data_IF_325524357748
#
_entry.id   IF_325524357748
#
_cell.length_a   1.000
_cell.length_b   1.000
_cell.length_c   1.000
_cell.angle_alpha   90.00
_cell.angle_beta   90.00
_cell.angle_gamma   90.00
#
_symmetry.space_group_name_H-M   'P 1'
#
loop_
_entity.id
_entity.type
_entity.pdbx_description
1 polymer ?
#
# COMPACT_ATOMS: atom_id res chain seq x y z
N UNK A 1 -14.95 20.35 10.42
CA UNK A 1 -14.29 19.15 10.07
C UNK A 1 -13.27 19.38 11.01
N UNK A 2 -13.03 18.49 12.40
CA UNK A 2 -11.87 18.41 12.63
C UNK A 2 -10.80 18.17 11.91
N UNK A 3 -9.49 18.41 12.45
CA UNK A 3 -8.44 18.18 11.53
C UNK A 3 -8.01 16.65 12.08
N UNK A 4 -7.55 15.85 11.02
CA UNK A 4 -7.49 14.41 11.05
C UNK A 4 -5.64 14.73 11.97
N UNK A 5 -6.05 14.54 13.12
CA UNK A 5 -4.15 14.47 14.26
C UNK A 5 -3.20 13.46 13.14
N UNK A 6 -3.52 12.80 12.04
CA UNK A 6 -2.30 12.06 11.43
C UNK A 6 -2.13 12.55 10.37
N UNK A 7 -0.81 12.42 9.70
CA UNK A 7 -0.07 12.46 8.12
C UNK A 7 -1.30 11.31 7.16
N UNK A 8 -1.11 11.67 6.26
CA UNK A 8 -1.02 10.69 5.58
C UNK A 8 0.05 9.51 5.19
N UNK A 9 1.31 9.47 5.81
CA UNK A 9 2.21 8.86 5.94
C UNK A 9 2.08 8.01 7.12
N UNK A 10 1.91 8.70 8.44
CA UNK A 10 1.08 7.95 9.40
C UNK A 10 0.16 6.95 9.30
N UNK A 11 -0.71 7.46 8.91
CA UNK A 11 -2.08 6.63 8.21
C UNK A 11 -1.95 5.26 7.42
N UNK A 12 -0.76 5.40 6.72
CA UNK A 12 -0.34 4.19 5.63
C UNK A 12 0.60 3.30 6.99
N UNK A 13 1.12 3.52 7.35
CA UNK A 13 2.07 2.87 8.31
C UNK A 13 1.39 2.21 9.48
N UNK A 14 0.55 3.35 10.25
CA UNK A 14 -0.24 2.88 11.14
C UNK A 14 -1.27 1.90 11.32
N UNK A 15 -2.47 2.20 10.07
CA UNK A 15 -3.59 1.54 10.05
C UNK A 15 -4.00 0.72 9.02
N UNK A 16 -3.49 1.02 7.94
CA UNK A 16 -3.60 0.43 6.38
C UNK A 16 -2.70 -0.81 5.94
N UNK A 17 -3.62 -1.99 6.13
CA UNK A 17 -3.47 -3.07 5.69
C UNK A 17 -2.88 -3.05 4.21
N UNK A 18 -3.50 -2.75 3.56
CA UNK A 18 -3.37 -2.24 1.72
C UNK A 18 -3.54 -0.75 1.63
N UNK A 19 -2.97 -0.50 0.53
CA UNK A 19 -2.93 1.05 -0.18
C UNK A 19 -3.43 0.58 -1.73
N UNK A 20 -3.81 1.89 -2.43
CA UNK A 20 -3.35 1.79 -3.67
C UNK A 20 -2.63 3.10 -3.84
N UNK A 21 -2.13 2.82 -5.41
CA UNK A 21 -1.33 3.91 -5.77
C UNK A 21 -1.55 4.82 -5.12
N UNK A 22 -2.84 5.82 -5.33
CA UNK A 22 -3.15 6.89 -5.04
C UNK A 22 -3.13 7.44 -3.93
N UNK A 23 -3.32 6.09 -2.92
CA UNK A 23 -3.09 6.75 -1.55
C UNK A 23 -1.03 6.75 -1.27
N UNK A 24 -0.25 5.84 -1.49
CA UNK A 24 0.99 5.87 -1.64
C UNK A 24 1.43 7.23 -1.72
N UNK A 25 1.03 7.52 -3.24
CA UNK A 25 1.03 8.59 -3.91
C UNK A 25 0.90 10.08 -3.08
N UNK A 26 0.09 10.08 -2.52
CA UNK A 26 -0.49 10.90 -1.26
C UNK A 26 0.28 10.85 0.00
N UNK A 27 0.81 9.63 0.20
CA UNK A 27 1.61 9.61 1.64
C UNK A 27 3.38 9.88 1.10
N UNK A 28 3.76 10.03 -0.02
CA UNK A 28 4.86 10.25 -0.83
C UNK A 28 5.11 11.62 -0.92
N UNK A 29 3.94 12.48 -1.06
CA UNK A 29 4.05 13.95 -1.54
C UNK A 29 3.63 14.91 -0.12
N UNK A 30 3.19 14.07 0.66
CA UNK A 30 3.13 14.95 2.18
C UNK A 30 4.24 14.87 2.80
N UNK A 31 5.01 13.67 2.36
CA UNK A 31 6.55 13.37 3.72
C UNK A 31 7.37 14.14 2.25
N UNK A 32 7.13 14.40 1.48
CA UNK A 32 8.41 15.07 1.00
C UNK A 32 8.08 16.73 0.54
N UNK A 33 7.43 17.27 1.58
CA UNK A 33 7.40 18.68 1.41
C UNK A 33 7.53 20.17 -0.57
N UNK A 34 6.62 19.77 -0.70
CA UNK A 34 5.87 21.26 -0.91
C UNK A 34 6.94 21.90 -2.16
N UNK A 35 7.90 21.55 -2.90
CA UNK A 35 8.79 22.31 -4.01
C UNK A 35 8.89 21.55 -4.95
N UNK A 36 8.17 20.40 -5.38
CA UNK A 36 8.12 19.74 -6.44
C UNK A 36 5.92 19.50 -6.74
N UNK A 37 6.21 20.09 -7.64
CA UNK A 37 5.37 20.49 -8.19
C UNK A 37 4.80 18.63 -9.86
N UNK A 38 6.67 18.08 -9.63
CA UNK A 38 6.66 16.97 -10.48
C UNK A 38 6.00 15.98 -9.77
N UNK A 39 4.88 15.27 -10.65
CA UNK A 39 4.63 14.26 -10.36
C UNK A 39 5.28 13.00 -10.09
N UNK A 40 5.53 12.22 -8.69
CA UNK A 40 6.48 11.18 -8.92
C UNK A 40 6.35 10.02 -9.65
N UNK A 41 7.48 9.79 -10.40
CA UNK A 41 7.28 8.16 -11.26
C UNK A 41 6.99 7.27 -10.06
N UNK A 42 6.70 6.15 -11.00
CA UNK A 42 5.98 4.51 -10.52
C UNK A 42 7.35 3.87 -9.47
N UNK A 43 8.32 4.43 -10.33
CA UNK A 43 9.42 3.72 -9.41
C UNK A 43 9.81 4.28 -8.38
N UNK A 44 9.66 5.56 -7.96
CA UNK A 44 9.80 6.24 -7.08
C UNK A 44 8.79 6.11 -6.30
N UNK A 45 7.58 5.86 -6.20
CA UNK A 45 6.28 5.09 -5.55
C UNK A 45 7.03 3.71 -5.08
N UNK A 46 7.33 3.05 -5.89
CA UNK A 46 7.80 1.72 -5.55
C UNK A 46 8.42 1.51 -4.28
N UNK A 47 9.46 2.66 -4.85
CA UNK A 47 10.64 2.46 -3.91
C UNK A 47 10.33 2.62 -2.63
N UNK A 48 9.25 4.02 -2.45
CA UNK A 48 8.66 4.06 -1.27
C UNK A 48 7.61 3.33 -0.48
N UNK A 49 6.78 2.84 -1.44
CA UNK A 49 5.63 1.65 -0.93
C UNK A 49 7.02 0.62 0.24
N UNK A 50 8.30 -0.08 -0.66
CA UNK A 50 9.28 -0.94 0.25
C UNK A 50 9.58 -0.34 0.94
N UNK A 51 10.56 0.96 1.25
CA UNK A 51 10.48 1.46 2.29
C UNK A 51 9.85 1.43 3.40
N UNK A 52 8.10 1.52 3.40
CA UNK A 52 7.48 1.36 4.04
C UNK A 52 6.63 0.06 4.54
N UNK A 53 7.38 -0.68 4.05
CA UNK A 53 6.70 -2.48 4.15
C UNK A 53 5.77 -2.81 3.05
N UNK A 54 5.30 -1.73 1.90
CA UNK A 54 4.41 -2.34 1.27
C UNK A 54 5.02 -2.88 -0.06
N UNK A 55 4.55 -4.16 -0.83
CA UNK A 55 4.57 -4.67 -1.55
C UNK A 55 3.31 -5.33 -2.70
N UNK A 56 3.83 -4.90 -4.18
CA UNK A 56 2.52 -4.94 -4.87
C UNK A 56 2.12 -6.29 -4.80
N UNK A 57 0.56 -6.33 -5.05
CA UNK A 57 0.05 -7.83 -4.82
C UNK A 57 0.41 -8.42 -6.12
N UNK A 58 0.52 -9.69 -6.61
CA UNK A 58 0.95 -10.33 -7.36
C UNK A 58 -0.25 -10.57 -8.45
N UNK A 59 -1.28 -10.23 -8.02
CA UNK A 59 -2.40 -10.87 -8.80
C UNK A 59 -1.99 -9.48 -9.97
N UNK A 60 -2.30 -9.89 -10.94
CA UNK A 60 -1.83 -8.74 -12.12
C UNK A 60 -3.65 -7.95 -12.72
N UNK A 61 -4.32 -8.54 -11.96
CA UNK A 61 -5.92 -7.77 -12.10
C UNK A 61 -5.90 -7.02 -10.62
N UNK A 62 -4.96 -6.62 -9.97
CA UNK A 62 -5.06 -5.65 -8.60
C UNK A 62 -4.04 -4.84 -8.24
N UNK A 63 -4.48 -3.66 -8.60
CA UNK A 63 -3.84 -2.34 -8.29
C UNK A 63 -3.09 -2.37 -6.72
N UNK A 64 -3.22 -2.94 -6.14
CA UNK A 64 -3.07 -3.19 -4.66
C UNK A 64 -1.77 -3.53 -4.21
N UNK A 65 -1.59 -2.88 -2.95
CA UNK A 65 -0.24 -2.47 -2.59
C UNK A 65 -0.80 -3.00 -1.13
N UNK A 66 -0.16 -4.20 -0.55
CA UNK A 66 -0.69 -4.56 0.52
C UNK A 66 0.96 -4.98 1.90
N UNK A 67 0.55 -4.33 2.72
CA UNK A 67 1.81 -4.09 4.19
C UNK A 67 2.57 -5.55 4.75
N UNK A 68 3.12 -5.92 3.75
CA UNK A 68 4.30 -7.16 3.80
C UNK A 68 4.38 -7.16 5.51
N UNK A 69 5.10 -6.12 5.98
CA UNK A 69 6.15 -5.88 6.69
C UNK A 69 4.58 -6.59 8.62
N UNK A 70 3.84 -6.36 8.04
CA UNK A 70 2.53 -6.88 9.32
C UNK A 70 1.95 -8.40 8.85
N UNK A 71 2.19 -8.78 7.66
CA UNK A 71 1.66 -10.13 7.45
C UNK A 71 0.03 -9.73 6.95
N UNK A 72 -0.01 -8.77 5.94
CA UNK A 72 -1.22 -8.15 5.08
C UNK A 72 -1.74 -9.30 3.72
N UNK A 73 -1.16 -10.57 3.75
CA UNK A 73 -1.25 -11.05 2.55
C UNK A 73 -1.45 -12.43 3.26
N UNK A 74 -1.88 -13.38 1.64
CA UNK A 74 -1.88 -14.26 1.94
C UNK A 74 -1.12 -15.19 0.65
N UNK A 75 -0.22 -16.13 1.01
CA UNK A 75 0.94 -17.03 -0.04
C UNK A 75 0.44 -18.25 -0.32
N UNK A 76 -0.23 -17.94 -2.04
CA UNK A 76 -0.69 -19.29 -2.78
C UNK A 76 0.07 -19.51 -4.04
N UNK A 77 0.60 -20.94 -4.33
CA UNK A 77 1.37 -21.48 -5.22
C UNK A 77 2.44 -20.31 -5.05
N UNK A 78 3.23 -20.18 -4.30
CA UNK A 78 4.23 -19.43 -4.62
C UNK A 78 3.80 -17.36 -4.98
N UNK A 79 2.58 -17.08 -4.77
CA UNK A 79 2.51 -15.97 -4.96
C UNK A 79 2.09 -15.00 -3.55
N UNK A 80 2.58 -14.07 -3.57
CA UNK A 80 1.05 -13.30 -2.47
C UNK A 80 0.58 -12.23 -2.76
N UNK A 81 -0.80 -12.51 -2.70
CA UNK A 81 -2.06 -12.09 -2.77
C UNK A 81 -2.44 -10.96 -1.71
N UNK A 82 -2.64 -10.05 -2.19
CA UNK A 82 -3.40 -8.82 -1.00
C UNK A 82 -4.58 -10.00 -0.58
N UNK A 83 -4.90 -9.40 0.58
CA UNK A 83 -6.10 -10.00 1.32
C UNK A 83 -7.94 -9.92 0.90
N UNK A 84 -7.79 -8.99 -0.01
CA UNK A 84 -8.50 -8.92 -0.73
C UNK A 84 -8.71 -9.57 -2.19
N UNK A 85 -8.13 -9.35 -2.92
CA UNK A 85 -7.87 -10.45 -4.06
C UNK A 85 -8.04 -12.20 -3.57
N UNK A 86 -7.03 -12.47 -2.61
CA UNK A 86 -7.45 -13.80 -1.71
C UNK A 86 -8.72 -14.07 -1.63
N UNK A 87 -9.65 -13.13 -0.50
CA UNK A 87 -10.83 -13.16 -0.27
C UNK A 87 -11.70 -13.50 -2.21
N UNK A 88 -11.68 -12.60 -3.13
CA UNK A 88 -12.27 -12.29 -4.72
C UNK A 88 -11.90 -13.85 -4.71
N UNK A 89 -10.87 -14.16 -4.99
CA UNK A 89 -10.44 -15.78 -5.24
C UNK A 89 -10.76 -16.71 -4.44
N UNK A 90 -11.69 -16.75 -3.63
CA UNK A 90 -12.28 -17.59 -2.91
C UNK A 90 -11.42 -18.50 -1.60
N UNK A 91 -10.35 -17.97 -1.47
CA UNK A 91 -9.52 -17.82 -0.64
C UNK A 91 -9.76 -17.30 1.10
N UNK A 92 -9.91 -17.93 2.25
CA UNK A 92 -10.12 -17.56 3.41
C UNK A 92 -9.07 -17.14 4.28
N UNK A 93 -8.24 -16.05 4.10
CA UNK A 93 -7.47 -15.48 5.32
C UNK A 93 -7.59 -15.80 6.89
N UNK A 94 -7.51 -16.65 7.72
CA UNK A 94 -7.74 -16.47 8.73
C UNK A 94 -7.25 -15.15 9.65
N UNK A 95 -7.99 -14.98 10.25
CA UNK A 95 -7.68 -13.50 10.51
C UNK A 95 -6.93 -13.22 12.07
#
# INVERSE_FOLDING_TARGET
MLPNPYTALQRLTMFKPVASIGVLKAAYLESHSSDSTASPSFESLTAFAHQHGFEKCDDETCDLWFNARKGWFVEKDGKKLCRMSALQSGLDPEF
#
